data_IF_721337857039
#
_entry.id   IF_721337857039
#
_cell.length_a   1.000
_cell.length_b   1.000
_cell.length_c   1.000
_cell.angle_alpha   90.00
_cell.angle_beta   90.00
_cell.angle_gamma   90.00
#
_symmetry.space_group_name_H-M   'P 1'
#
loop_
_entity.id
_entity.type
_entity.pdbx_description
1 polymer ?
#
# COMPACT_ATOMS: atom_id res chain seq x y z
N UNK A 1 3.25 -38.34 12.30
CA UNK A 1 3.10 -37.69 10.83
C UNK A 1 3.14 -36.16 11.07
N UNK A 2 3.95 -35.94 9.66
CA UNK A 2 4.87 -34.38 9.63
C UNK A 2 5.88 -34.10 10.17
N UNK A 3 6.30 -35.29 10.28
CA UNK A 3 8.18 -35.28 10.56
C UNK A 3 8.90 -34.27 9.71
N UNK A 4 8.93 -34.79 8.03
CA UNK A 4 9.67 -34.07 7.42
C UNK A 4 9.08 -32.66 7.21
N UNK A 5 7.84 -32.06 7.22
CA UNK A 5 7.48 -30.57 6.78
C UNK A 5 8.25 -29.85 8.02
N UNK A 6 8.00 -30.58 9.37
CA UNK A 6 8.44 -29.78 10.62
C UNK A 6 10.19 -29.84 10.39
N UNK A 7 11.38 -30.92 9.88
CA UNK A 7 12.12 -30.51 9.84
C UNK A 7 12.82 -29.22 8.88
N UNK A 8 11.71 -29.49 7.32
CA UNK A 8 12.02 -28.54 6.37
C UNK A 8 11.80 -27.15 7.16
N UNK A 9 10.66 -26.62 7.79
CA UNK A 9 10.27 -25.39 8.08
C UNK A 9 11.16 -25.35 9.55
N UNK A 10 11.88 -26.04 10.09
CA UNK A 10 13.07 -25.79 11.15
C UNK A 10 14.55 -25.37 10.17
N UNK A 11 14.65 -26.11 9.18
CA UNK A 11 15.75 -25.37 8.44
C UNK A 11 15.38 -23.63 7.57
N UNK A 12 14.23 -23.77 7.10
CA UNK A 12 13.48 -22.47 6.58
C UNK A 12 13.95 -21.42 7.59
N UNK A 13 13.67 -21.81 8.41
CA UNK A 13 13.33 -20.86 9.82
C UNK A 13 14.82 -20.41 10.43
N UNK A 14 15.81 -21.13 10.07
CA UNK A 14 17.45 -21.59 10.82
C UNK A 14 17.85 -20.42 9.31
N UNK A 15 17.85 -20.81 8.38
CA UNK A 15 18.34 -19.63 7.63
C UNK A 15 17.77 -18.25 7.49
N UNK A 16 16.56 -17.85 7.48
CA UNK A 16 15.80 -16.67 8.13
C UNK A 16 16.76 -15.98 9.39
N UNK A 17 16.75 -16.83 10.41
CA UNK A 17 18.10 -16.47 11.59
C UNK A 17 19.34 -15.85 10.87
N UNK A 18 20.00 -17.71 10.42
CA UNK A 18 21.31 -16.95 10.11
C UNK A 18 21.51 -15.79 8.74
N UNK A 19 20.70 -15.48 8.12
CA UNK A 19 20.26 -14.06 7.26
C UNK A 19 20.11 -13.09 8.10
N UNK A 20 19.72 -12.85 9.00
CA UNK A 20 19.56 -11.91 10.30
C UNK A 20 17.98 -11.13 9.84
N UNK A 21 17.71 -11.77 9.37
CA UNK A 21 15.83 -11.20 8.64
C UNK A 21 15.01 -12.22 9.47
N UNK A 22 15.21 -12.68 10.65
CA UNK A 22 14.13 -13.21 11.58
C UNK A 22 13.71 -12.13 12.24
N UNK A 23 12.32 -11.60 12.42
CA UNK A 23 11.79 -10.78 13.03
C UNK A 23 11.34 -10.62 14.22
N UNK A 24 11.60 -10.27 15.30
CA UNK A 24 11.42 -10.55 16.73
C UNK A 24 10.30 -8.92 16.91
N UNK A 25 9.24 -9.17 17.66
CA UNK A 25 8.16 -8.23 17.90
C UNK A 25 8.49 -7.61 19.44
N UNK A 26 8.11 -6.48 19.51
CA UNK A 26 8.20 -6.25 20.79
C UNK A 26 6.55 -5.46 21.14
N UNK A 27 5.90 -5.66 22.34
CA UNK A 27 4.87 -5.42 22.86
C UNK A 27 4.66 -3.87 23.44
N UNK A 28 3.61 -3.40 23.55
CA UNK A 28 3.19 -2.03 23.50
C UNK A 28 2.08 -2.05 24.85
N UNK A 29 2.22 -1.68 25.98
CA UNK A 29 1.33 -1.79 27.07
C UNK A 29 0.62 -0.50 27.36
N UNK A 30 0.48 0.21 26.83
CA UNK A 30 -0.44 1.79 26.48
C UNK A 30 -0.80 2.03 25.31
N UNK A 31 -1.96 2.88 25.65
CA UNK A 31 -2.79 3.67 24.03
C UNK A 31 -1.29 4.49 23.49
N UNK A 32 -1.38 4.15 21.79
CA UNK A 32 -0.98 5.04 20.92
C UNK A 32 -0.74 6.22 20.69
N UNK A 33 0.71 6.92 21.17
CA UNK A 33 1.12 8.19 21.44
C UNK A 33 2.40 8.38 21.13
N UNK A 34 3.03 9.53 21.18
CA UNK A 34 4.15 9.80 21.21
C UNK A 34 5.16 9.31 22.36
N UNK A 35 4.43 8.88 23.30
CA UNK A 35 5.36 8.42 24.65
C UNK A 35 4.60 7.28 24.50
N UNK A 36 4.76 6.21 24.95
CA UNK A 36 4.16 4.96 25.10
C UNK A 36 5.23 4.11 25.88
N UNK A 37 4.37 3.02 26.50
CA UNK A 37 5.20 2.10 27.44
C UNK A 37 5.57 0.71 26.40
N UNK A 38 6.84 0.35 26.08
CA UNK A 38 7.50 -0.77 24.88
C UNK A 38 8.37 -1.34 25.89
N UNK A 39 7.96 -3.29 25.28
CA UNK A 39 9.46 -3.57 26.24
C UNK A 39 9.42 -5.22 24.90
N UNK A 40 10.82 -6.08 25.13
CA UNK A 40 10.86 -7.16 24.47
C UNK A 40 9.62 -8.16 25.17
N UNK A 41 9.10 -8.87 24.30
CA UNK A 41 7.80 -10.17 24.15
C UNK A 41 8.91 -11.18 25.72
N UNK A 42 8.15 -10.96 26.77
CA UNK A 42 8.99 -11.63 28.29
C UNK A 42 8.90 -10.91 29.18
N UNK A 43 9.39 -9.73 28.81
CA UNK A 43 9.89 -8.73 29.65
C UNK A 43 9.07 -7.45 30.01
N UNK A 44 9.15 -6.49 31.33
CA UNK A 44 8.55 -5.70 31.41
C UNK A 44 8.89 -4.87 30.25
N UNK A 45 7.57 -3.64 30.06
CA UNK A 45 7.72 -2.68 29.31
C UNK A 45 8.33 -1.39 30.22
N UNK A 46 9.06 -0.58 29.42
CA UNK A 46 9.51 0.79 29.49
C UNK A 46 8.93 1.84 29.16
N UNK A 47 8.94 3.09 29.56
CA UNK A 47 8.41 4.19 29.16
C UNK A 47 9.96 4.87 28.22
N UNK A 48 9.36 4.89 26.67
CA UNK A 48 9.99 5.54 25.54
C UNK A 48 8.87 6.38 24.54
N UNK A 49 10.07 6.99 23.37
CA UNK A 49 9.14 8.04 23.07
C UNK A 49 9.02 6.79 21.22
N UNK A 50 7.66 7.16 20.61
CA UNK A 50 7.28 6.03 19.38
C UNK A 50 7.90 7.35 18.10
N UNK A 51 8.05 7.06 17.39
CA UNK A 51 8.88 7.40 16.08
C UNK A 51 8.65 6.08 14.68
N UNK A 52 7.81 5.48 15.11
CA UNK A 52 8.17 4.13 14.14
C UNK A 52 6.73 4.00 14.26
N UNK A 53 5.76 4.82 14.78
CA UNK A 53 3.74 4.31 14.21
C UNK A 53 3.59 5.87 13.01
N UNK A 54 2.80 4.73 12.13
CA UNK A 54 1.99 5.72 11.14
C UNK A 54 1.11 6.40 11.60
N UNK A 55 0.78 6.61 13.34
CA UNK A 55 -0.12 7.35 13.46
C UNK A 55 0.41 9.03 13.43
N UNK A 56 0.43 9.59 11.88
CA UNK A 56 0.94 10.72 11.67
C UNK A 56 0.18 12.11 11.92
N UNK A 57 -1.33 11.85 12.45
CA UNK A 57 -1.57 13.08 13.35
C UNK A 57 -2.07 13.23 14.91
N UNK A 58 -1.83 11.97 15.12
CA UNK A 58 -1.43 11.72 17.03
C UNK A 58 -3.51 10.99 17.14
N UNK A 59 -4.25 10.55 15.97
CA UNK A 59 -5.32 10.56 16.21
C UNK A 59 -5.81 9.01 16.72
N UNK A 60 -4.78 7.84 16.92
CA UNK A 60 -5.32 6.31 17.80
C UNK A 60 -6.07 6.66 18.81
N UNK A 61 -5.44 7.44 19.70
CA UNK A 61 -6.02 7.60 21.15
C UNK A 61 -6.55 8.88 21.17
N UNK A 62 -7.69 9.49 19.89
CA UNK A 62 -8.28 10.83 20.28
C UNK A 62 -9.47 10.89 20.97
N UNK A 63 -9.39 11.29 22.11
CA UNK A 63 -10.79 11.35 22.94
C UNK A 63 -12.12 11.62 22.24
N UNK A 64 -12.24 12.43 20.92
CA UNK A 64 -13.49 12.52 20.37
C UNK A 64 -13.81 11.06 19.51
N UNK A 65 -12.57 10.50 18.98
CA UNK A 65 -12.39 9.40 18.57
C UNK A 65 -13.06 7.78 19.44
N UNK A 66 -12.48 8.09 20.54
CA UNK A 66 -12.61 6.82 21.46
C UNK A 66 -14.64 7.13 22.33
N UNK A 67 -15.40 8.61 21.69
CA UNK A 67 -16.51 8.83 22.70
C UNK A 67 -17.14 8.54 21.31
N UNK A 68 -17.01 8.50 20.27
CA UNK A 68 -17.71 8.12 18.65
C UNK A 68 -17.85 6.58 18.61
N UNK A 69 -16.58 5.78 18.84
CA UNK A 69 -16.79 4.53 19.03
C UNK A 69 -17.35 3.89 20.06
N UNK A 70 -17.57 4.23 20.72
CA UNK A 70 -18.30 3.67 22.48
C UNK A 70 -19.61 4.11 21.96
N UNK A 71 -20.27 5.30 21.75
CA UNK A 71 -21.65 5.57 21.20
C UNK A 71 -22.33 4.32 20.02
N UNK A 72 -21.35 3.74 19.12
CA UNK A 72 -21.24 3.37 17.72
C UNK A 72 -21.68 2.01 18.74
N UNK A 73 -20.99 1.64 19.57
CA UNK A 73 -21.18 0.57 19.71
C UNK A 73 -22.29 0.14 21.14
N UNK A 74 -23.12 1.03 21.65
CA UNK A 74 -23.57 1.10 22.54
C UNK A 74 -25.10 1.25 21.50
N UNK A 75 -25.12 1.71 20.52
CA UNK A 75 -26.00 2.08 19.93
C UNK A 75 -26.44 0.64 19.07
N UNK A 76 -25.29 0.61 18.25
CA UNK A 76 -25.10 -0.52 17.03
C UNK A 76 -25.05 -1.58 17.36
N UNK A 77 -24.10 -1.83 18.71
CA UNK A 77 -23.73 -3.39 18.92
C UNK A 77 -22.01 -3.74 18.00
N UNK A 78 -21.35 -4.68 18.95
CA UNK A 78 -19.98 -4.58 18.50
C UNK A 78 -19.52 -5.24 17.00
N UNK A 79 -20.08 -5.83 16.36
CA UNK A 79 -19.88 -6.05 14.73
C UNK A 79 -21.27 -7.10 14.18
N UNK A 80 -21.01 -6.89 13.08
CA UNK A 80 -22.43 -7.50 12.10
C UNK A 80 -22.42 -8.93 11.79
N UNK A 81 -21.42 -9.81 12.59
CA UNK A 81 -21.04 -11.25 12.05
C UNK A 81 -21.75 -11.74 10.62
N UNK A 82 -21.66 -10.92 9.37
CA UNK A 82 -22.40 -10.90 8.54
C UNK A 82 -21.61 -10.22 7.19
N UNK A 83 -21.74 -10.49 5.80
CA UNK A 83 -20.66 -9.78 4.81
C UNK A 83 -22.06 -8.46 4.90
N UNK A 84 -21.60 -7.74 3.64
CA UNK A 84 -22.54 -5.96 3.44
C UNK A 84 -23.60 -7.14 2.89
N UNK A 85 -23.51 -7.57 1.54
CA UNK A 85 -24.84 -7.65 0.80
C UNK A 85 -25.58 -8.56 1.57
N UNK A 86 -25.93 -9.14 2.73
CA UNK A 86 -26.59 -10.46 3.42
C UNK A 86 -27.45 -9.55 4.33
N UNK A 87 -26.60 -9.36 5.68
CA UNK A 87 -26.84 -8.59 6.81
C UNK A 87 -26.07 -7.87 7.40
N UNK A 88 -24.76 -7.27 6.65
CA UNK A 88 -23.74 -6.84 6.96
C UNK A 88 -23.80 -5.26 7.04
N UNK A 89 -24.70 -4.80 6.25
CA UNK A 89 -24.85 -3.05 5.81
C UNK A 89 -25.78 -2.27 7.17
N UNK A 90 -25.11 -1.32 7.97
CA UNK A 90 -25.36 -0.54 8.40
C UNK A 90 -25.17 0.76 7.85
N UNK A 91 -26.42 1.72 8.51
CA UNK A 91 -26.56 3.25 8.34
C UNK A 91 -25.24 3.91 8.50
N UNK A 92 -24.50 3.36 9.36
CA UNK A 92 -23.03 3.80 9.84
C UNK A 92 -21.73 4.06 8.61
N UNK A 93 -22.00 2.54 7.69
CA UNK A 93 -21.22 2.03 6.62
C UNK A 93 -21.20 2.91 5.72
N UNK A 94 -23.04 3.24 5.50
CA UNK A 94 -23.04 3.79 3.85
C UNK A 94 -22.99 5.58 4.34
N UNK A 95 -23.19 5.96 5.49
CA UNK A 95 -22.56 7.15 5.93
C UNK A 95 -21.23 7.48 5.85
N UNK A 96 -20.47 6.39 6.23
CA UNK A 96 -18.87 6.55 6.22
C UNK A 96 -18.46 6.87 4.77
N UNK A 97 -19.16 5.98 3.74
CA UNK A 97 -19.05 5.65 2.39
C UNK A 97 -19.11 7.32 1.80
N UNK A 98 -20.17 8.28 2.11
CA UNK A 98 -20.44 9.23 1.46
C UNK A 98 -19.77 10.36 2.10
N UNK A 99 -19.25 10.33 3.27
CA UNK A 99 -18.21 11.37 4.03
C UNK A 99 -17.48 11.28 3.08
N UNK A 100 -16.66 9.69 2.96
CA UNK A 100 -15.35 9.47 2.57
C UNK A 100 -15.56 10.45 0.95
N UNK A 101 -16.31 9.67 0.00
CA UNK A 101 -16.88 10.59 -1.25
C UNK A 101 -16.57 11.83 -1.08
N UNK A 102 -17.19 12.55 -0.37
CA UNK A 102 -16.95 14.27 0.12
C UNK A 102 -15.44 14.85 0.16
N UNK A 103 -15.25 14.06 1.30
CA UNK A 103 -14.06 14.48 1.62
C UNK A 103 -13.06 14.62 0.44
N UNK A 104 -12.72 13.04 -0.26
CA UNK A 104 -11.68 12.96 -1.62
C UNK A 104 -12.50 13.78 -2.58
N UNK A 105 -13.36 13.78 -3.03
CA UNK A 105 -13.96 14.68 -4.30
C UNK A 105 -14.43 13.48 -5.03
N UNK A 106 -14.67 12.31 -5.08
CA UNK A 106 -15.26 11.44 -5.70
C UNK A 106 -16.91 10.67 -5.90
N UNK A 107 -17.18 10.56 -6.95
CA UNK A 107 -18.47 10.06 -7.01
C UNK A 107 -18.93 9.37 -5.97
N UNK A 108 -18.11 7.59 -5.78
CA UNK A 108 -18.64 7.14 -4.92
C UNK A 108 -17.54 6.65 -3.94
N UNK A 109 -17.86 5.51 -3.01
CA UNK A 109 -16.62 5.21 -2.15
C UNK A 109 -17.22 3.50 -1.61
N UNK A 110 -16.54 2.78 -1.95
CA UNK A 110 -16.78 1.15 -1.26
C UNK A 110 -15.63 0.70 -0.04
N UNK A 111 -16.43 0.68 0.98
CA UNK A 111 -15.70 0.09 2.20
C UNK A 111 -14.89 -1.49 2.13
N UNK A 112 -13.60 -1.55 2.77
CA UNK A 112 -13.20 -3.25 2.72
C UNK A 112 -12.12 -2.66 4.19
N UNK A 113 -12.48 -3.51 4.67
CA UNK A 113 -11.57 -4.04 5.89
C UNK A 113 -9.97 -3.79 6.05
N UNK A 114 -9.51 -3.49 5.19
CA UNK A 114 -8.37 -3.16 5.06
C UNK A 114 -8.00 -2.59 3.74
N UNK A 115 -7.47 -1.45 3.51
CA UNK A 115 -6.50 -1.26 1.74
C UNK A 115 -5.80 -2.42 1.53
N UNK A 116 -5.12 -3.09 2.50
CA UNK A 116 -4.43 -4.78 1.74
C UNK A 116 -5.38 -5.15 0.70
N UNK A 117 -6.97 -5.60 1.15
CA UNK A 117 -8.26 -5.76 0.65
C UNK A 117 -8.71 -5.46 -0.31
N UNK A 118 -8.77 -3.97 0.03
CA UNK A 118 -9.31 -3.25 -1.32
C UNK A 118 -8.00 -3.57 -2.85
N UNK A 119 -6.88 -2.98 -2.19
CA UNK A 119 -6.26 -3.27 -3.54
C UNK A 119 -5.91 -4.80 -3.85
N UNK A 120 -6.13 -6.12 -3.51
CA UNK A 120 -6.28 -7.27 -3.58
C UNK A 120 -7.92 -7.27 -4.35
N UNK A 121 -8.73 -7.04 -4.25
CA UNK A 121 -9.69 -7.21 -4.85
C UNK A 121 -10.54 -6.07 -6.01
N UNK A 122 -9.86 -4.90 -6.13
CA UNK A 122 -9.59 -4.42 -7.42
C UNK A 122 -9.56 -4.72 -8.85
N UNK A 123 -8.58 -4.79 -8.93
CA UNK A 123 -7.78 -5.55 -10.05
C UNK A 123 -8.63 -6.95 -11.01
N UNK A 124 -8.53 -7.77 -10.39
CA UNK A 124 -9.07 -9.01 -10.96
C UNK A 124 -10.74 -8.79 -11.35
N UNK A 125 -11.54 -8.06 -10.69
CA UNK A 125 -12.32 -7.45 -10.47
C UNK A 125 -12.67 -6.87 -11.67
N UNK A 126 -12.28 -5.94 -11.90
CA UNK A 126 -12.55 -4.50 -13.13
C UNK A 126 -11.14 -4.62 -14.42
N UNK A 127 -10.61 -5.90 -14.33
CA UNK A 127 -9.29 -5.92 -15.41
C UNK A 127 -9.11 -7.23 -15.62
N UNK A 128 -9.47 -8.20 -17.24
CA UNK A 128 -9.26 -9.74 -17.75
C UNK A 128 -8.13 -9.59 -18.32
N UNK A 129 -8.20 -10.82 -18.95
CA UNK A 129 -6.75 -11.34 -19.99
C UNK A 129 -6.06 -10.29 -21.46
N UNK A 130 -7.44 -9.30 -21.35
CA UNK A 130 -7.77 -8.41 -22.70
C UNK A 130 -6.67 -6.99 -22.42
N UNK A 131 -6.92 -6.61 -20.80
CA UNK A 131 -6.42 -5.56 -20.52
C UNK A 131 -4.93 -5.67 -19.89
N UNK A 132 -4.63 -4.61 -19.50
CA UNK A 132 -3.07 -4.55 -18.96
C UNK A 132 -2.68 -3.45 -18.00
N UNK A 133 -2.17 -4.06 -16.91
CA UNK A 133 -1.61 -3.34 -15.44
C UNK A 133 0.18 -2.78 -15.45
N UNK A 134 0.27 -1.70 -15.51
CA UNK A 134 1.31 -1.14 -15.78
C UNK A 134 1.53 -0.72 -14.18
N UNK A 135 2.79 -1.23 -13.16
CA UNK A 135 2.94 -1.08 -12.03
C UNK A 135 4.32 0.20 -11.46
N UNK A 136 4.67 0.49 -10.72
CA UNK A 136 5.48 1.08 -10.55
C UNK A 136 6.06 0.08 -9.57
N UNK A 137 7.86 -0.37 -9.65
CA UNK A 137 8.03 -0.86 -9.26
C UNK A 137 8.25 -1.55 -8.00
N UNK A 138 8.25 0.12 -6.90
CA UNK A 138 8.35 -0.07 -5.72
C UNK A 138 6.94 -0.08 -5.37
N UNK A 139 5.65 -0.40 -5.61
CA UNK A 139 4.40 -0.25 -5.32
C UNK A 139 4.56 -1.60 -4.08
N UNK A 140 3.21 -0.82 -3.09
CA UNK A 140 3.08 -1.82 -1.72
C UNK A 140 2.87 -3.12 -2.02
N UNK A 141 2.99 -3.80 -0.93
CA UNK A 141 3.05 -5.20 -1.65
C UNK A 141 1.34 -5.82 -1.76
N UNK A 142 0.31 -5.42 -1.32
CA UNK A 142 -1.10 -5.29 -1.56
C UNK A 142 -1.04 -4.98 -2.96
N UNK A 143 -0.60 -4.27 -3.80
CA UNK A 143 -0.94 -3.90 -5.18
C UNK A 143 -0.07 -4.87 -6.07
N UNK A 144 0.68 -5.44 -5.48
CA UNK A 144 1.72 -6.23 -6.45
C UNK A 144 0.83 -7.75 -5.91
N UNK A 145 0.45 -8.21 -5.02
CA UNK A 145 -0.59 -9.56 -4.64
C UNK A 145 -1.78 -9.19 -5.25
N UNK A 146 -2.74 -8.17 -5.67
CA UNK A 146 -4.09 -7.84 -5.76
C UNK A 146 -3.71 -7.86 -7.60
N UNK A 147 -2.76 -7.35 -8.33
CA UNK A 147 -1.98 -7.73 -9.52
C UNK A 147 -1.80 -8.90 -10.15
N UNK A 148 -1.23 -9.78 -9.23
CA UNK A 148 -0.99 -11.01 -9.77
C UNK A 148 -2.27 -12.58 -9.27
N UNK A 149 -3.12 -11.52 -9.12
CA UNK A 149 -4.59 -12.35 -8.86
C UNK A 149 -5.62 -12.24 -10.24
N UNK A 150 -5.45 -10.78 -10.46
CA UNK A 150 -5.57 -10.15 -11.95
C UNK A 150 -5.22 -11.40 -13.03
N UNK A 151 -5.88 -11.54 -14.62
CA UNK A 151 -5.81 -12.33 -15.71
C UNK A 151 -4.88 -11.14 -16.57
N UNK A 152 -4.76 -10.40 -16.34
CA UNK A 152 -4.29 -9.11 -17.33
C UNK A 152 -3.24 -8.81 -17.34
N UNK A 153 -2.71 -8.73 -18.49
CA UNK A 153 -0.92 -8.64 -19.25
C UNK A 153 -0.29 -7.43 -17.84
N UNK A 154 0.84 -8.01 -17.68
CA UNK A 154 1.96 -7.01 -15.75
C UNK A 154 2.84 -6.59 -16.99
N UNK A 155 2.83 -5.13 -16.78
CA UNK A 155 3.92 -4.48 -16.97
C UNK A 155 4.51 -3.72 -15.50
N UNK A 156 5.79 -3.63 -15.37
CA UNK A 156 6.66 -2.97 -14.37
C UNK A 156 7.50 -1.90 -14.85
N UNK A 157 7.36 -1.10 -14.72
CA UNK A 157 8.55 0.45 -15.13
C UNK A 157 9.05 0.43 -13.56
N UNK A 158 10.77 1.13 -13.83
CA UNK A 158 11.57 1.37 -12.68
C UNK A 158 10.63 2.23 -11.80
N UNK A 159 11.16 2.34 -10.62
CA UNK A 159 10.38 3.58 -9.45
C UNK A 159 10.73 5.52 -10.20
N UNK A 160 9.74 5.80 -10.28
CA UNK A 160 9.93 6.99 -10.73
C UNK A 160 10.35 7.46 -12.29
N UNK A 161 10.39 6.74 -13.32
CA UNK A 161 11.06 7.07 -14.61
C UNK A 161 9.80 6.55 -15.77
N UNK A 162 9.94 8.01 -16.05
CA UNK A 162 8.62 7.97 -16.53
C UNK A 162 9.09 7.45 -17.89
N UNK A 163 10.14 7.46 -18.87
CA UNK A 163 10.60 6.88 -19.86
C UNK A 163 10.01 5.71 -20.06
N UNK A 164 10.39 4.92 -18.58
CA UNK A 164 10.42 2.99 -18.96
C UNK A 164 8.82 3.40 -18.53
N UNK A 165 7.97 3.89 -17.98
CA UNK A 165 6.58 3.88 -17.92
C UNK A 165 5.91 4.15 -18.89
N UNK A 166 5.96 5.18 -20.38
CA UNK A 166 6.12 5.65 -21.40
C UNK A 166 6.12 3.91 -22.38
N UNK A 167 7.33 3.63 -21.98
CA UNK A 167 7.88 2.28 -22.93
C UNK A 167 6.98 1.39 -22.67
N UNK A 168 6.10 0.95 -21.56
CA UNK A 168 5.32 -0.12 -20.96
C UNK A 168 3.70 0.30 -21.56
N UNK A 169 3.90 1.63 -21.53
CA UNK A 169 2.68 2.02 -22.25
C UNK A 169 2.28 1.87 -23.84
N UNK A 170 3.61 1.74 -24.94
CA UNK A 170 3.55 1.69 -25.68
C UNK A 170 3.88 0.13 -25.91
N UNK A 171 4.45 -0.78 -25.27
CA UNK A 171 4.43 -2.01 -25.23
C UNK A 171 2.83 -2.71 -25.25
N UNK A 172 2.49 -2.15 -24.11
CA UNK A 172 1.25 -2.32 -23.73
C UNK A 172 -0.12 -2.13 -25.02
N UNK A 173 0.02 -1.23 -25.67
CA UNK A 173 -0.37 -1.26 -26.99
C UNK A 173 -0.34 -1.31 -28.58
N UNK A 174 1.14 -2.16 -28.24
CA UNK A 174 1.38 -2.46 -29.86
C UNK A 174 1.86 -3.94 -29.35
N UNK A 175 1.91 -4.33 -30.65
CA UNK A 175 1.80 -6.20 -31.35
C UNK A 175 0.40 -6.67 -31.46
N UNK A 176 0.56 -7.93 -31.50
CA UNK A 176 -1.00 -8.74 -32.35
C UNK A 176 -1.74 -8.88 -31.44
N UNK A 177 -1.89 -8.62 -30.48
CA UNK A 177 -3.34 -8.18 -29.54
C UNK A 177 -3.25 -6.90 -28.59
N UNK A 178 -3.27 -5.36 -28.89
CA UNK A 178 -3.49 -5.00 -28.15
C UNK A 178 -3.90 -4.92 -27.11
N UNK A 179 -3.88 -4.32 -25.66
CA UNK A 179 -4.63 -3.85 -24.63
C UNK A 179 -5.54 -3.01 -24.62
N UNK A 180 -6.91 -3.56 -24.02
CA UNK A 180 -8.66 -3.00 -24.66
C UNK A 180 -8.32 -2.01 -23.53
N UNK A 181 -7.64 -2.31 -22.38
CA UNK A 181 -7.98 -1.39 -21.18
C UNK A 181 -6.58 -1.01 -20.86
N UNK A 182 -6.25 -0.20 -19.74
CA UNK A 182 -4.43 0.19 -19.62
C UNK A 182 -5.02 0.98 -18.49
N UNK A 183 -4.24 0.70 -17.07
CA UNK A 183 -4.56 1.40 -16.05
C UNK A 183 -2.78 1.59 -15.52
N UNK A 184 -2.19 2.77 -15.00
CA UNK A 184 -0.98 3.09 -14.21
C UNK A 184 -1.36 2.98 -13.21
N UNK A 185 -0.79 2.01 -11.87
CA UNK A 185 -0.54 2.46 -10.62
C UNK A 185 0.18 2.38 -10.15
N UNK A 186 0.40 3.09 -8.81
CA UNK A 186 1.50 3.89 -8.24
C UNK A 186 1.06 4.10 -6.90
N UNK A 187 1.75 3.97 -5.73
CA UNK A 187 1.45 5.12 -4.65
C UNK A 187 1.88 6.16 -4.85
N UNK A 188 1.49 6.66 -3.60
CA UNK A 188 1.33 8.34 -3.95
C UNK A 188 2.29 8.63 -2.75
N UNK A 189 2.56 8.12 -1.73
CA UNK A 189 3.70 8.36 -0.89
C UNK A 189 4.31 6.90 -0.95
N UNK A 190 5.68 6.66 -1.61
CA UNK A 190 5.91 5.72 -0.97
C UNK A 190 6.93 5.45 0.25
N UNK A 191 6.15 4.10 1.05
CA UNK A 191 6.43 3.79 2.59
C UNK A 191 7.62 3.74 3.29
N UNK A 192 8.86 3.16 2.54
CA UNK A 192 9.90 3.13 2.69
C UNK A 192 11.21 4.58 2.65
N UNK A 193 10.93 5.18 1.71
CA UNK A 193 11.54 5.91 1.47
C UNK A 193 11.21 7.75 1.34
N UNK A 194 9.85 7.54 1.55
CA UNK A 194 9.15 8.92 2.09
C UNK A 194 9.48 10.00 -0.20
N UNK A 195 9.12 9.19 -0.71
CA UNK A 195 9.04 9.77 -1.92
C UNK A 195 7.95 9.95 -2.74
N UNK A 196 7.71 11.53 -3.18
CA UNK A 196 5.88 11.50 -3.67
C UNK A 196 6.29 11.07 -5.17
N UNK A 197 5.12 10.04 -5.92
CA UNK A 197 5.08 10.08 -7.25
C UNK A 197 4.92 11.05 -7.90
N UNK A 198 5.57 10.88 -9.20
CA UNK A 198 5.51 12.63 -10.11
C UNK A 198 4.04 12.18 -10.67
N UNK A 199 3.10 12.69 -10.48
CA UNK A 199 1.62 12.16 -10.46
C UNK A 199 1.34 13.05 -11.65
N UNK A 200 1.95 14.48 -12.03
CA UNK A 200 1.70 15.20 -12.89
C UNK A 200 1.93 14.71 -14.45
N UNK A 201 3.26 14.00 -14.20
CA UNK A 201 3.74 13.45 -15.52
C UNK A 201 2.84 11.98 -15.99
N UNK A 202 2.47 11.31 -15.11
CA UNK A 202 1.82 10.11 -14.97
C UNK A 202 0.74 10.08 -15.33
N UNK A 203 -0.25 11.95 -14.89
CA UNK A 203 -1.31 12.16 -15.48
C UNK A 203 -1.52 12.04 -17.00
N UNK A 204 -0.10 13.00 -17.57
CA UNK A 204 -0.29 13.36 -18.93
C UNK A 204 0.47 11.84 -19.52
N UNK A 205 0.52 10.92 -19.23
CA UNK A 205 1.45 9.76 -19.86
C UNK A 205 -0.20 9.15 -19.69
N UNK A 206 -0.80 9.11 -18.52
CA UNK A 206 -1.92 8.18 -18.98
C UNK A 206 -2.91 8.27 -19.93
N UNK A 207 -3.30 10.22 -20.09
CA UNK A 207 -4.04 10.77 -20.77
C UNK A 207 -3.83 10.72 -22.41
N UNK A 208 -2.23 10.88 -22.82
CA UNK A 208 -1.35 10.80 -24.13
C UNK A 208 -2.35 9.14 -24.57
N UNK A 209 -1.97 8.00 -23.57
CA UNK A 209 -1.79 6.66 -23.87
C UNK A 209 -3.29 6.20 -23.51
N UNK A 210 -4.00 7.12 -23.60
CA UNK A 210 -6.05 5.92 -22.68
C UNK A 210 -5.61 5.38 -21.66
N UNK A 211 -5.08 5.46 -20.88
CA UNK A 211 -4.87 4.79 -19.68
C UNK A 211 -5.64 5.55 -18.55
N UNK A 212 -6.10 4.61 -17.44
CA UNK A 212 -6.80 4.81 -16.31
C UNK A 212 -5.89 5.21 -15.54
N UNK A 213 -5.46 5.82 -14.55
CA UNK A 213 -4.77 6.44 -12.99
C UNK A 213 -5.56 5.30 -11.58
N UNK A 214 -4.40 4.71 -11.25
CA UNK A 214 -4.96 4.40 -9.61
C UNK A 214 -3.72 5.11 -8.88
N UNK A 215 -4.20 5.47 -7.57
CA UNK A 215 -2.94 6.05 -6.55
C UNK A 215 -3.16 5.16 -5.09
N UNK A 216 -2.39 4.77 -4.55
CA UNK A 216 -2.39 4.57 -3.63
C UNK A 216 -1.72 5.37 -2.42
N UNK A 217 -2.86 6.18 -1.86
CA UNK A 217 -2.58 7.24 -0.87
C UNK A 217 -2.52 7.06 0.63
N UNK A 218 -2.22 5.64 0.99
CA UNK A 218 -2.52 5.12 2.11
C UNK A 218 -1.20 6.07 3.45
N UNK A 219 0.00 6.61 2.93
CA UNK A 219 0.67 7.42 3.14
C UNK A 219 0.37 9.13 2.62
N UNK A 220 -0.07 9.56 2.58
CA UNK A 220 -1.08 10.97 2.54
C UNK A 220 -1.91 10.99 2.91
N UNK A 221 -2.89 10.67 2.86
CA UNK A 221 -4.71 10.94 3.08
C UNK A 221 -5.11 11.52 4.70
N UNK A 222 -5.50 12.20 4.70
CA UNK A 222 -5.46 12.92 6.09
C UNK A 222 -4.27 14.22 6.48
N UNK A 223 -3.37 14.16 5.65
CA UNK A 223 -2.33 15.25 5.90
C UNK A 223 -1.77 16.09 4.98
N UNK A 224 -1.99 15.36 3.67
CA UNK A 224 -1.64 15.87 2.71
C UNK A 224 -2.07 16.65 1.74
N UNK A 225 -2.02 17.49 1.50
CA UNK A 225 -2.68 18.65 0.30
C UNK A 225 -3.16 19.57 1.47
N UNK A 226 -4.06 20.93 0.62
CA UNK A 226 -4.51 21.61 1.58
C UNK A 226 -5.38 21.31 2.50
N UNK A 227 -6.47 20.40 2.35
CA UNK A 227 -7.72 19.70 2.94
C UNK A 227 -7.53 18.35 3.37
N UNK A 228 -6.21 17.74 3.23
CA UNK A 228 -5.75 16.77 3.67
C UNK A 228 -5.88 15.45 2.52
N UNK A 229 -6.85 16.05 1.71
CA UNK A 229 -7.59 14.67 0.85
C UNK A 229 -6.25 13.76 0.47
N UNK A 230 -5.00 13.98 0.09
CA UNK A 230 -4.06 13.20 0.11
C UNK A 230 -2.94 13.72 -1.90
N UNK A 231 -2.54 13.05 -2.08
CA UNK A 231 -1.29 13.66 -2.95
C UNK A 231 -1.49 14.26 -4.20
N UNK A 232 -3.26 14.30 -4.76
CA UNK A 232 -3.92 15.01 -5.68
C UNK A 232 -4.42 15.79 -5.53
N UNK A 233 -3.90 16.45 -4.17
CA UNK A 233 -4.22 18.03 -3.87
C UNK A 233 -3.47 18.86 -2.99
N UNK A 234 -1.91 18.15 -2.98
CA UNK A 234 -0.62 18.94 -2.94
C UNK A 234 -0.71 19.86 -4.59
N UNK A 235 -0.25 21.21 -4.68
CA UNK A 235 -0.14 22.45 -5.28
C UNK A 235 0.48 22.26 -6.41
N UNK A 236 0.76 20.99 -7.25
CA UNK A 236 1.04 21.03 -8.18
C UNK A 236 0.20 21.10 -9.31
N UNK A 237 -1.25 20.23 -9.05
CA UNK A 237 -2.48 20.94 -9.68
C UNK A 237 -3.04 21.93 -9.87
N UNK A 238 -2.81 23.21 -9.20
CA UNK A 238 -2.97 23.86 -9.66
C UNK A 238 -2.24 25.68 -9.62
N UNK A 239 -1.15 25.46 -10.69
CA UNK A 239 -0.06 26.44 -11.68
C UNK A 239 -0.31 26.81 -12.69
N UNK A 240 -1.42 27.32 -13.07
CA UNK A 240 -1.81 27.19 -14.51
C UNK A 240 -3.20 27.93 -14.91
N UNK A 241 -3.05 29.71 -14.66
CA UNK A 241 -3.68 30.14 -15.25
C UNK A 241 -4.29 30.23 -16.66
N UNK A 242 -5.11 29.26 -17.30
CA UNK A 242 -5.64 29.23 -18.65
C UNK A 242 -6.41 28.58 -18.28
N UNK A 243 -7.61 28.76 -19.37
CA UNK A 243 -8.99 27.95 -19.22
C UNK A 243 -8.96 26.92 -19.75
N UNK A 244 -8.71 25.98 -18.57
CA UNK A 244 -8.23 24.04 -19.70
C UNK A 244 -9.61 23.93 -18.80
N UNK A 245 -10.41 22.86 -19.30
CA UNK A 245 -11.82 21.85 -18.65
C UNK A 245 -10.98 21.10 -17.74
N UNK A 246 -11.89 21.19 -16.69
CA UNK A 246 -11.56 19.70 -15.46
C UNK A 246 -10.30 18.54 -16.17
N UNK A 247 -9.69 18.72 -16.13
CA UNK A 247 -8.37 17.43 -16.38
C UNK A 247 -9.37 16.10 -16.14
N UNK A 248 -9.59 14.87 -17.19
CA UNK A 248 -10.45 14.01 -16.45
C UNK A 248 -10.14 12.89 -16.01
N UNK A 249 -8.80 13.03 -16.13
CA UNK A 249 -8.04 11.50 -15.45
C UNK A 249 -8.29 11.56 -13.85
N UNK A 250 -9.42 10.86 -13.32
CA UNK A 250 -9.67 11.00 -11.52
C UNK A 250 -9.00 9.75 -11.11
N UNK A 251 -7.83 9.75 -10.72
CA UNK A 251 -7.27 8.86 -10.07
C UNK A 251 -8.47 7.81 -9.45
N UNK A 252 -8.37 6.55 -9.03
CA UNK A 252 -8.85 5.38 -7.92
C UNK A 252 -7.93 5.57 -6.90
N UNK A 253 -8.81 6.33 -5.34
CA UNK A 253 -7.40 6.18 -4.40
C UNK A 253 -7.97 5.18 -3.59
N UNK A 254 -7.10 4.26 -3.32
CA UNK A 254 -6.88 3.51 -1.93
C UNK A 254 -6.64 3.73 -0.44
N UNK A 255 -7.47 3.98 0.31
CA UNK A 255 -7.56 4.55 2.18
C UNK A 255 -6.41 3.28 2.79
N UNK A 256 -6.03 4.26 4.19
CA UNK A 256 -5.27 3.45 4.90
C UNK A 256 -7.25 2.77 5.68
N UNK A 257 -6.59 2.01 6.70
CA UNK A 257 -7.58 1.54 7.59
C UNK A 257 -8.00 2.75 8.38
N UNK A 258 -9.58 2.53 8.22
CA UNK A 258 -10.21 3.75 8.52
C UNK A 258 -9.98 4.55 10.03
N UNK A 259 -8.78 5.31 9.85
CA UNK A 259 -8.88 5.98 11.24
C UNK A 259 -9.89 7.52 10.24
N UNK A 260 -10.98 7.25 11.46
CA UNK A 260 -12.35 8.39 10.53
C UNK A 260 -11.56 10.09 10.22
N UNK A 261 -11.61 10.37 8.92
CA UNK A 261 -11.67 11.29 8.95
C UNK A 261 -12.89 12.59 9.65
N UNK A 262 -12.91 13.04 10.77
CA UNK A 262 -14.27 13.62 11.47
C UNK A 262 -13.75 15.01 11.45
N UNK A 263 -14.55 15.70 10.95
CA UNK A 263 -15.12 17.07 11.73
C UNK A 263 -13.90 18.47 11.52
N UNK A 264 -13.64 19.00 10.09
CA UNK A 264 -13.73 20.08 9.99
C UNK A 264 -15.45 21.39 10.19
N UNK A 265 -15.25 21.48 11.76
CA UNK A 265 -16.37 22.14 11.96
C UNK A 265 -15.42 23.69 12.44
N UNK A 266 -15.75 24.25 11.34
CA UNK A 266 -15.46 25.87 11.68
C UNK A 266 -16.11 26.73 12.89
N UNK A 267 -15.45 27.26 14.00
CA UNK A 267 -15.70 28.63 14.61
C UNK A 267 -14.28 29.21 15.35
N UNK A 268 -14.85 30.50 14.95
CA UNK A 268 -13.80 31.96 14.79
C UNK A 268 -13.22 31.98 16.34
N UNK A 269 -12.33 32.09 16.94
CA UNK A 269 -11.28 32.66 17.53
C UNK A 269 -9.75 33.29 17.43
N UNK A 270 -10.02 34.01 17.07
CA UNK A 270 -8.90 35.15 16.97
C UNK A 270 -8.16 35.48 17.97
N UNK A 271 -6.80 35.06 18.81
CA UNK A 271 -5.98 35.99 19.25
C UNK A 271 -4.81 35.43 19.51
N UNK A 272 -4.09 36.51 18.46
CA UNK A 272 -2.32 36.74 18.43
C UNK A 272 -1.19 36.00 19.64
N UNK A 273 -0.64 35.76 19.14
CA UNK A 273 1.04 35.60 19.23
C UNK A 273 1.96 34.84 18.59
N UNK A 274 3.36 35.53 18.67
CA UNK A 274 4.19 35.56 17.54
C UNK A 274 5.09 34.01 16.85
N UNK A 275 5.43 34.39 15.36
CA UNK A 275 6.20 33.64 15.17
C UNK A 275 7.75 34.03 15.94
N UNK A 276 8.01 32.44 16.39
CA UNK A 276 9.47 32.25 16.26
C UNK A 276 10.08 31.84 14.89
N UNK A 277 11.07 32.19 14.71
CA UNK A 277 11.50 32.11 13.22
C UNK A 277 13.05 30.99 14.26
N UNK A 278 13.11 29.76 13.68
CA UNK A 278 14.58 28.73 13.16
C UNK A 278 14.52 28.96 11.94
N UNK A 279 16.38 29.43 12.08
CA UNK A 279 16.93 29.30 11.00
C UNK A 279 18.08 27.93 10.42
N UNK A 280 17.64 27.07 9.80
CA UNK A 280 18.33 26.06 9.62
C UNK A 280 19.80 26.26 9.54
N UNK A 281 20.63 25.50 10.25
CA UNK A 281 21.62 25.14 10.31
C UNK A 281 22.40 24.01 9.61
N UNK A 282 23.36 23.55 9.07
CA UNK A 282 23.20 22.43 8.17
C UNK A 282 23.95 21.72 8.76
N UNK A 283 24.02 20.58 8.66
CA UNK A 283 24.45 19.33 9.24
C UNK A 283 25.61 18.80 8.57
N UNK A 284 26.82 18.60 8.57
CA UNK A 284 27.91 17.43 7.95
C UNK A 284 27.37 16.58 7.21
N UNK A 285 27.97 16.49 5.91
CA UNK A 285 27.28 15.34 4.94
C UNK A 285 28.64 14.15 5.20
N UNK A 286 28.28 13.29 5.52
CA UNK A 286 29.21 11.40 5.77
C UNK A 286 28.91 11.31 4.42
N UNK A 287 30.24 11.16 3.61
CA UNK A 287 29.93 9.94 2.47
C UNK A 287 29.93 9.07 2.85
N UNK A 288 29.16 8.00 2.14
CA UNK A 288 28.78 6.67 1.90
C UNK A 288 29.04 5.86 0.77
N UNK A 289 29.91 5.85 0.17
CA UNK A 289 29.69 4.90 -0.96
C UNK A 289 29.13 3.38 -1.18
N UNK A 290 28.24 3.29 -2.02
CA UNK A 290 27.85 1.49 -1.73
C UNK A 290 28.91 0.71 -2.03
N UNK A 291 29.21 -0.76 -2.07
CA UNK A 291 29.74 -1.46 -2.63
C UNK A 291 29.41 -1.59 -3.93
N UNK A 292 29.81 -1.49 -5.13
CA UNK A 292 29.24 -2.29 -6.35
C UNK A 292 29.37 -3.39 -6.29
N UNK A 293 28.41 -4.30 -6.32
CA UNK A 293 28.62 -5.60 -7.39
C UNK A 293 27.02 -6.18 -7.89
N UNK A 294 26.86 -6.71 -8.90
CA UNK A 294 25.08 -7.01 -9.45
C UNK A 294 25.20 -8.41 -8.96
N UNK A 295 23.93 -8.85 -8.19
CA UNK A 295 23.51 -10.47 -8.43
C UNK A 295 23.41 -10.63 -9.98
N UNK A 296 24.08 -11.12 -10.53
CA UNK A 296 23.68 -12.27 -11.58
C UNK A 296 22.93 -13.41 -11.84
N UNK A 297 22.18 -13.99 -12.29
CA UNK A 297 20.67 -14.83 -11.72
C UNK A 297 21.62 -15.53 -13.11
N UNK A 298 22.15 -17.15 -12.48
CA UNK A 298 22.43 -18.14 -13.28
C UNK A 298 22.18 -19.03 -12.62
N UNK A 299 21.21 -19.94 -13.01
CA UNK A 299 20.86 -21.22 -13.39
C UNK A 299 21.01 -22.21 -11.94
N UNK A 300 19.91 -22.47 -11.82
CA UNK A 300 19.63 -24.02 -11.47
C UNK A 300 18.90 -24.69 -12.50
N UNK A 301 20.39 -25.53 -13.18
CA UNK A 301 20.31 -27.18 -13.48
C UNK A 301 19.48 -28.22 -12.65
N UNK A 302 18.55 -28.79 -12.84
CA UNK A 302 18.17 -30.15 -12.72
C UNK A 302 19.60 -31.10 -12.92
N UNK A 303 19.66 -31.93 -11.25
CA UNK A 303 20.46 -32.56 -11.77
C UNK A 303 19.57 -34.08 -11.23
N UNK A 304 19.26 -34.86 -12.73
CA UNK A 304 18.94 -36.06 -12.35
C UNK A 304 20.01 -37.00 -11.94
N UNK A 305 19.70 -38.02 -10.76
CA UNK A 305 20.82 -38.93 -10.06
C UNK A 305 19.63 -40.40 -11.11
N UNK A 306 20.87 -41.46 -11.22
CA UNK A 306 20.45 -42.61 -12.04
C UNK A 306 19.77 -43.59 -11.03
N UNK A 307 18.86 -44.33 -10.95
CA UNK A 307 18.31 -45.63 -10.01
C UNK A 307 19.20 -46.97 -11.04
N UNK A 308 20.10 -47.63 -9.98
CA UNK A 308 20.07 -48.68 -10.63
C UNK A 308 19.39 -49.95 -10.17
N UNK A 309 18.74 -50.27 -11.21
CA UNK A 309 17.51 -51.49 -11.07
C UNK A 309 18.53 -52.94 -12.44
N UNK A 310 19.31 -53.58 -11.94
CA UNK A 310 19.75 -55.20 -12.00
C UNK A 310 18.68 -55.86 -13.04
N UNK A 311 17.78 -56.75 -13.81
CA UNK A 311 16.86 -58.11 -14.13
C UNK A 311 18.24 -58.93 -13.84
N UNK A 312 17.28 -60.02 -13.51
CA UNK A 312 18.24 -61.39 -12.93
C UNK A 312 18.50 -62.31 -13.79
N UNK A 313 18.90 -63.62 -13.47
CA UNK A 313 19.31 -64.47 -14.52
C UNK A 313 18.43 -65.86 -14.11
N UNK A 314 17.78 -66.88 -14.69
CA UNK A 314 16.79 -67.35 -15.39
C UNK A 314 17.04 -68.87 -14.44
N UNK A 315 15.55 -69.46 -14.59
CA UNK A 315 15.46 -70.57 -14.40
C UNK A 315 15.59 -71.65 -12.92
N UNK A 316 14.00 -72.26 -12.87
CA UNK A 316 14.20 -74.01 -13.14
C UNK A 316 13.96 -75.06 -12.04
N UNK A 317 12.30 -75.27 -12.09
CA UNK A 317 12.13 -76.49 -11.22
C UNK A 317 11.82 -76.83 -9.81
N UNK A 318 10.58 -76.85 -9.45
CA UNK A 318 10.20 -77.67 -8.71
C UNK A 318 8.42 -77.78 -8.03
#
# INVERSE_FOLDING_TARGET
MYSSIKDQLQGELEEIRTAGLFKTERHIDSPQASHISAGQLGQPANAVLNFCANNYLGLADHPDIIAAAKSAMDERGFGMASVRFICGTQDLHLELEARVSQFLGTEDTILFSSCFDANGGVFESLFGAEDAIISDSLNHASIIDGIRLSKAKRFRYANQDMADLEAKLIEASSGEAPARRKIIVTDGVFSMDGYLAPLEAICDLAEKHDALVMVDDSHAVGFMGATGAGTRNTRVFRTGSTSTPARSARPLAALPEATSPAAAKSSPCCARRPALTCSPTPWPRQSSQPPSRPLSWSRVRASSAPGSSRTPPCSGAA
#
